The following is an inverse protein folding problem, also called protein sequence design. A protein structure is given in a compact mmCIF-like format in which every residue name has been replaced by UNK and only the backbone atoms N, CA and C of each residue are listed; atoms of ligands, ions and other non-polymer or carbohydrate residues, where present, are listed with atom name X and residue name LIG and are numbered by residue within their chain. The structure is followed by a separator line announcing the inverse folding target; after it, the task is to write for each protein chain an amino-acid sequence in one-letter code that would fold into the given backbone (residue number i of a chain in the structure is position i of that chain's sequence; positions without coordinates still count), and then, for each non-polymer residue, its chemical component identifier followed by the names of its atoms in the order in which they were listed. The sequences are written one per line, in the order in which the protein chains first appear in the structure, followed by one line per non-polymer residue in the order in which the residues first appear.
data_IF_449185483265
#
_entry.id   IF_449185483265
#
_cell.length_a   1.000
_cell.length_b   1.000
_cell.length_c   1.000
_cell.angle_alpha   90.00
_cell.angle_beta   90.00
_cell.angle_gamma   90.00
#
_symmetry.space_group_name_H-M   'P 1'
#
loop_
_entity.id
_entity.type
_entity.pdbx_description
1 polymer ?
#
# COMPACT_ATOMS: atom_id res chain seq x y z
N UNK A 1 -4.54 -9.70 -1.80
CA UNK A 1 -2.90 -9.87 -1.60
C UNK A 1 -2.17 -9.10 -0.31
N UNK A 2 -2.68 -8.23 -0.03
CA UNK A 2 -2.37 -7.60 1.72
C UNK A 2 -2.94 -8.15 2.39
N UNK A 3 -4.20 -8.87 2.51
CA UNK A 3 -4.32 -9.38 3.65
C UNK A 3 -3.66 -10.81 3.50
N UNK A 4 -3.71 -12.00 2.89
CA UNK A 4 -3.21 -12.97 2.78
C UNK A 4 -1.71 -12.73 2.68
N UNK A 5 -0.47 -11.87 2.47
CA UNK A 5 0.42 -11.81 2.45
C UNK A 5 0.56 -11.44 4.08
N UNK A 6 -0.08 -10.53 4.83
CA UNK A 6 -0.07 -10.67 6.43
C UNK A 6 0.07 -11.94 7.30
N UNK A 7 -1.48 -12.65 6.42
CA UNK A 7 -1.73 -13.82 7.36
C UNK A 7 -0.51 -15.22 7.28
N UNK A 8 -0.15 -14.65 5.76
CA UNK A 8 1.57 -15.79 5.60
C UNK A 8 2.71 -15.30 6.71
N UNK A 9 2.67 -14.11 6.43
CA UNK A 9 3.76 -13.73 7.35
C UNK A 9 3.90 -13.80 8.97
N UNK A 10 2.43 -13.44 9.56
CA UNK A 10 2.40 -13.93 11.36
C UNK A 10 2.01 -14.86 11.57
N UNK A 11 0.91 -16.14 10.70
CA UNK A 11 0.62 -16.91 11.22
C UNK A 11 -0.57 -16.85 12.27
N UNK A 12 -0.86 -15.38 12.00
CA UNK A 12 -2.33 -15.14 12.90
C UNK A 12 -3.12 -14.66 12.69
N UNK A 13 -4.68 -15.27 12.15
CA UNK A 13 -5.65 -15.20 11.94
C UNK A 13 -5.80 -13.57 11.79
N UNK A 14 -6.01 -12.16 11.34
CA UNK A 14 -5.97 -11.28 11.75
C UNK A 14 -7.29 -10.64 10.75
N UNK A 15 -8.49 -10.52 11.85
CA UNK A 15 -9.89 -10.09 10.83
C UNK A 15 -10.03 -8.89 10.80
N UNK A 16 -9.18 -7.99 11.86
CA UNK A 16 -9.12 -6.44 11.72
C UNK A 16 -8.22 -5.93 11.24
N UNK A 17 -7.45 -5.82 9.89
CA UNK A 17 -7.04 -5.13 9.19
C UNK A 17 -8.19 -4.11 8.38
N UNK A 18 -8.40 -3.20 8.88
CA UNK A 18 -9.66 -2.44 7.89
C UNK A 18 -8.29 -1.83 7.58
N UNK A 19 -8.26 -1.75 5.95
CA UNK A 19 -7.40 -0.85 5.08
C UNK A 19 -8.23 0.68 4.91
N UNK A 20 -8.83 1.07 5.76
CA UNK A 20 -9.77 1.83 5.50
C UNK A 20 -9.14 3.50 5.28
N UNK A 21 -7.79 3.46 5.18
CA UNK A 21 -7.00 4.24 4.63
C UNK A 21 -6.74 4.57 2.88
N UNK A 22 -6.92 3.35 2.55
CA UNK A 22 -6.97 3.47 1.10
C UNK A 22 -8.15 2.92 0.38
N UNK A 23 -9.50 2.93 1.31
CA UNK A 23 -10.69 3.44 1.03
C UNK A 23 -10.96 4.84 0.44
N UNK A 24 -11.63 5.10 -0.71
CA UNK A 24 -11.87 6.25 -1.27
C UNK A 24 -11.94 6.35 -2.91
N UNK A 25 -12.05 7.51 -3.55
CA UNK A 25 -12.29 7.68 -5.00
C UNK A 25 -10.59 8.44 -5.48
N UNK A 26 -9.55 8.18 -4.02
CA UNK A 26 -8.74 9.32 -4.16
C UNK A 26 -7.97 8.25 -5.65
N UNK A 27 -7.50 9.23 -6.40
CA UNK A 27 -6.30 8.52 -7.98
C UNK A 27 -4.99 8.14 -6.90
N UNK A 28 -4.52 8.58 -6.44
CA UNK A 28 -3.13 7.68 -5.69
C UNK A 28 -3.80 7.81 -4.06
N UNK A 29 -3.32 6.30 -3.10
CA UNK A 29 -3.55 6.64 -2.15
C UNK A 29 -2.30 5.59 -1.74
N UNK A 30 -1.77 6.16 -0.01
CA UNK A 30 -0.88 5.64 0.51
C UNK A 30 -0.48 5.32 1.40
N UNK A 31 -0.17 4.80 2.21
CA UNK A 31 -0.10 3.57 3.30
C UNK A 31 0.76 3.35 3.89
N UNK A 32 0.93 2.86 5.19
CA UNK A 32 2.23 2.25 5.83
C UNK A 32 1.60 0.96 7.11
N UNK A 33 1.82 -0.04 6.89
CA UNK A 33 1.32 -1.29 7.62
C UNK A 33 2.33 -1.91 7.80
N UNK A 34 2.11 -2.23 9.50
CA UNK A 34 3.19 -3.37 9.77
C UNK A 34 2.65 -4.18 9.71
N UNK A 35 3.85 -5.45 9.43
CA UNK A 35 3.74 -6.65 9.43
C UNK A 35 5.16 -7.26 10.04
N UNK A 36 5.02 -7.85 10.67
CA UNK A 36 5.57 -9.20 11.53
C UNK A 36 6.53 -7.84 12.42
N UNK A 37 6.27 -6.88 12.58
CA UNK A 37 7.65 -5.85 13.45
C UNK A 37 8.79 -5.20 12.87
N UNK A 38 7.91 -5.34 11.41
CA UNK A 38 8.33 -4.31 10.52
C UNK A 38 7.36 -3.46 9.65
N UNK A 39 7.82 -1.75 9.41
CA UNK A 39 7.09 -0.85 8.58
C UNK A 39 6.96 -1.50 7.25
N UNK A 40 5.67 -1.34 6.60
CA UNK A 40 5.43 -1.93 4.72
C UNK A 40 5.28 -0.62 4.26
N UNK A 41 5.53 0.00 3.88
CA UNK A 41 4.98 1.27 2.87
C UNK A 41 4.05 0.72 1.39
N UNK A 42 3.06 1.02 1.37
CA UNK A 42 1.99 0.41 0.47
C UNK A 42 1.14 1.58 -0.69
N UNK A 43 1.49 1.56 -1.96
CA UNK A 43 0.64 2.63 -2.84
C UNK A 43 -0.08 1.77 -3.76
N UNK A 44 -1.68 2.51 -4.07
CA UNK A 44 -2.65 2.17 -4.70
C UNK A 44 -3.18 3.43 -5.33
N UNK A 45 -2.73 3.07 -6.71
CA UNK A 45 -2.93 3.88 -7.46
C UNK A 45 -3.66 3.60 -8.37
N UNK A 46 -5.08 4.56 -9.03
CA UNK A 46 -6.08 4.32 -9.98
C UNK A 46 -5.97 4.95 -11.28
N UNK A 47 -5.90 3.85 -11.96
CA UNK A 47 -5.73 4.23 -13.45
C UNK A 47 -4.13 4.84 -14.01
N UNK A 48 -4.26 4.94 -15.36
CA UNK A 48 -2.75 5.14 -15.87
C UNK A 48 -2.34 6.76 -15.39
N UNK A 49 -3.08 7.70 -15.80
CA UNK A 49 -2.75 9.22 -15.49
C UNK A 49 -2.02 9.35 -14.36
N UNK A 50 -3.07 8.73 -12.86
CA UNK A 50 -2.27 9.35 -11.69
C UNK A 50 -1.22 8.20 -11.53
N UNK A 51 -0.68 6.98 -12.25
CA UNK A 51 0.28 6.16 -12.44
C UNK A 51 1.56 7.04 -12.96
N UNK A 52 1.31 7.72 -14.20
CA UNK A 52 2.32 8.68 -14.12
C UNK A 52 2.84 10.13 -13.97
N UNK A 53 1.51 10.74 -12.84
CA UNK A 53 1.76 11.65 -11.97
C UNK A 53 2.42 10.94 -11.04
N UNK A 54 2.19 10.09 -10.36
CA UNK A 54 2.99 9.34 -9.25
C UNK A 54 4.77 8.96 -9.81
N UNK A 55 4.80 8.83 -10.88
CA UNK A 55 6.56 8.84 -11.06
C UNK A 55 7.05 10.08 -11.25
N UNK A 56 6.35 10.73 -11.70
CA UNK A 56 6.93 11.99 -12.38
C UNK A 56 6.79 12.84 -10.73
N UNK A 57 6.17 12.88 -9.72
CA UNK A 57 5.69 13.49 -8.60
C UNK A 57 7.69 12.94 -7.87
N UNK A 58 8.36 12.24 -8.19
CA UNK A 58 9.46 11.66 -7.13
C UNK A 58 9.26 10.80 -6.74
N UNK A 59 7.90 10.51 -5.99
CA UNK A 59 7.38 9.66 -4.82
C UNK A 59 7.81 8.67 -4.64
N UNK A 60 8.55 7.62 -5.76
CA UNK A 60 9.70 7.01 -5.68
C UNK A 60 10.78 6.93 -5.28
N UNK A 61 11.05 8.25 -5.30
CA UNK A 61 12.58 8.60 -4.43
C UNK A 61 12.65 9.20 -2.76
N UNK A 62 11.40 9.68 -2.54
CA UNK A 62 11.17 9.77 -1.49
C UNK A 62 11.15 9.26 -0.38
N UNK A 63 10.83 7.94 -0.83
CA UNK A 63 10.52 6.75 0.36
C UNK A 63 9.97 5.35 -0.50
N UNK A 64 10.60 4.99 0.26
CA UNK A 64 10.96 3.04 0.04
C UNK A 64 9.45 2.61 -0.25
N UNK A 65 8.75 1.93 -1.36
CA UNK A 65 7.39 1.30 -1.44
C UNK A 65 7.79 -0.27 -1.38
N UNK A 66 7.19 -1.19 -0.79
CA UNK A 66 7.48 -2.68 -1.09
C UNK A 66 6.57 -2.88 -1.35
N UNK A 67 5.00 -2.56 -1.95
CA UNK A 67 4.45 -3.17 -2.45
C UNK A 67 3.41 -1.54 -3.24
N UNK A 68 2.73 -1.64 -4.41
CA UNK A 68 2.57 -0.50 -5.55
C UNK A 68 1.21 -1.61 -6.48
N UNK A 69 0.34 -1.34 -5.67
CA UNK A 69 -1.68 -1.92 -6.84
C UNK A 69 -1.39 -0.74 -8.20
N UNK A 70 -1.50 -1.19 -9.04
CA UNK A 70 -1.79 0.04 -10.42
C UNK A 70 -3.27 -0.47 -10.97
#
# INVERSE_FOLDING_TARGET
ALRTAKDFAEKVDLKDIEYTQIRGLKGIKESSVEIGGSEYNIAVINGAVNLFDFIKSGALDRKQYHFIEV
#
